data_IF_649682869782
#
_entry.id   IF_649682869782
#
_cell.length_a   1.000
_cell.length_b   1.000
_cell.length_c   1.000
_cell.angle_alpha   90.00
_cell.angle_beta   90.00
_cell.angle_gamma   90.00
#
_symmetry.space_group_name_H-M   'P 1'
#
loop_
_entity.id
_entity.type
_entity.pdbx_description
1 polymer ?
#
# COMPACT_ATOMS: atom_id res chain seq x y z
N UNK A 1 28.20 -9.40 12.60
CA UNK A 1 27.03 -9.03 12.36
C UNK A 1 26.50 -10.02 10.80
N UNK A 2 26.85 -11.20 10.90
CA UNK A 2 26.89 -11.45 9.43
C UNK A 2 25.45 -11.47 8.47
N UNK A 3 25.49 -11.16 7.78
CA UNK A 3 24.83 -10.62 6.64
C UNK A 3 23.84 -12.09 6.27
N UNK A 4 22.92 -12.52 7.04
CA UNK A 4 22.55 -13.78 6.52
C UNK A 4 21.14 -13.78 5.82
N UNK A 5 20.19 -12.38 6.40
CA UNK A 5 18.85 -12.60 5.94
C UNK A 5 18.41 -12.65 4.75
N UNK A 6 19.20 -12.04 3.32
CA UNK A 6 19.03 -12.66 2.37
C UNK A 6 19.17 -14.06 1.90
N UNK A 7 19.71 -14.82 2.44
CA UNK A 7 20.11 -16.28 2.22
C UNK A 7 18.88 -16.99 2.42
N UNK A 8 17.89 -16.46 3.48
CA UNK A 8 16.90 -17.39 4.12
C UNK A 8 15.81 -17.11 2.54
N UNK A 9 15.29 -18.34 1.87
CA UNK A 9 14.78 -18.64 0.93
C UNK A 9 13.08 -17.46 0.94
N UNK A 10 12.24 -18.10 2.29
CA UNK A 10 11.35 -16.76 2.99
C UNK A 10 11.24 -15.48 2.43
N UNK A 11 12.36 -15.18 3.62
CA UNK A 11 12.71 -13.88 3.30
C UNK A 11 13.24 -13.59 2.18
N UNK A 12 13.95 -13.33 1.51
CA UNK A 12 14.34 -13.13 -0.48
C UNK A 12 12.97 -13.09 -0.89
N UNK A 13 12.13 -14.24 -1.06
CA UNK A 13 10.63 -13.90 -1.71
C UNK A 13 10.01 -12.39 -1.35
N UNK A 14 9.80 -12.77 -0.05
CA UNK A 14 9.36 -11.47 0.57
C UNK A 14 9.55 -10.13 0.13
N UNK A 15 10.97 -10.04 0.44
CA UNK A 15 11.80 -8.79 0.07
C UNK A 15 11.27 -8.65 -1.64
N UNK A 16 11.85 -9.19 -2.39
CA UNK A 16 10.88 -9.23 -3.63
C UNK A 16 9.71 -8.78 -3.88
N UNK A 17 8.79 -9.35 -3.24
CA UNK A 17 7.47 -9.51 -3.29
C UNK A 17 7.60 -7.99 -2.84
N UNK A 18 8.02 -7.28 -2.21
CA UNK A 18 7.46 -5.54 -1.18
C UNK A 18 8.57 -5.34 -2.26
N UNK A 19 9.83 -5.12 -3.12
CA UNK A 19 9.92 -3.93 -3.78
C UNK A 19 8.99 -4.11 -5.18
N UNK A 20 8.33 -4.93 -5.93
CA UNK A 20 7.78 -5.45 -6.93
C UNK A 20 6.21 -4.30 -6.47
N UNK A 21 5.96 -4.53 -5.05
CA UNK A 21 4.31 -4.18 -4.48
C UNK A 21 4.67 -2.86 -4.47
N UNK A 22 5.61 -2.51 -4.08
CA UNK A 22 6.32 -0.91 -3.88
C UNK A 22 6.43 -0.24 -4.86
N UNK A 23 6.41 -0.64 -6.11
CA UNK A 23 6.50 0.06 -7.96
C UNK A 23 5.03 -0.06 -8.16
N UNK A 24 4.28 -1.39 -7.76
CA UNK A 24 2.98 -0.48 -8.27
C UNK A 24 2.29 -0.27 -7.37
N UNK A 25 2.29 0.64 -5.96
CA UNK A 25 1.99 1.31 -5.08
C UNK A 25 2.31 2.60 -5.57
N UNK A 26 3.35 3.02 -6.36
CA UNK A 26 4.48 4.45 -6.80
C UNK A 26 3.62 4.36 -8.26
N UNK A 27 3.44 3.65 -9.11
CA UNK A 27 2.93 3.49 -10.26
C UNK A 27 0.87 3.83 -10.66
N UNK A 28 0.40 3.33 -9.28
CA UNK A 28 -0.82 3.84 -9.01
C UNK A 28 -1.12 5.21 -8.82
N UNK A 29 -0.53 5.27 -7.46
CA UNK A 29 -0.28 6.67 -6.89
C UNK A 29 0.22 8.01 -8.45
N UNK A 30 0.83 7.62 -8.90
CA UNK A 30 1.10 8.60 -10.29
C UNK A 30 -0.08 8.57 -11.03
N UNK A 31 -0.51 7.46 -11.62
CA UNK A 31 -1.88 7.22 -12.70
C UNK A 31 -2.79 7.90 -11.76
N UNK A 32 -3.31 8.00 -10.66
CA UNK A 32 -4.59 8.67 -9.57
C UNK A 32 -4.40 9.94 -9.95
N UNK A 33 -3.16 10.21 -9.58
CA UNK A 33 -2.79 11.93 -9.44
C UNK A 33 -3.01 12.35 -10.89
N UNK A 34 -2.76 12.00 -12.14
CA UNK A 34 -2.28 12.26 -13.36
C UNK A 34 -4.36 12.06 -13.42
N UNK A 35 -4.70 11.19 -13.49
CA UNK A 35 -6.29 10.88 -13.72
C UNK A 35 -7.06 12.12 -13.02
N UNK A 36 -6.60 12.28 -11.73
CA UNK A 36 -7.17 13.58 -11.38
C UNK A 36 -7.37 15.05 -12.12
N UNK A 37 -5.75 15.19 -12.12
CA UNK A 37 -5.31 15.93 -12.86
C UNK A 37 -6.47 16.18 -14.30
N UNK A 38 -6.39 15.29 -14.92
CA UNK A 38 -7.15 15.24 -16.48
C UNK A 38 -8.38 15.50 -16.31
N UNK A 39 -9.46 15.12 -15.20
CA UNK A 39 -10.84 15.47 -14.63
C UNK A 39 -11.21 16.64 -14.75
N UNK A 40 -10.25 16.89 -13.69
CA UNK A 40 -10.33 18.24 -12.96
C UNK A 40 -9.49 19.45 -13.31
N UNK A 41 -8.48 19.68 -14.28
CA UNK A 41 -7.95 20.31 -14.99
C UNK A 41 -7.46 21.67 -13.90
N UNK A 42 -7.50 21.40 -12.53
CA UNK A 42 -7.25 22.62 -11.74
C UNK A 42 -6.48 21.83 -10.21
N UNK A 43 -5.00 22.54 -10.16
CA UNK A 43 -3.79 22.06 -9.25
C UNK A 43 -4.79 21.81 -7.77
N UNK A 44 -5.60 22.65 -7.22
CA UNK A 44 -5.90 22.55 -6.33
C UNK A 44 -6.41 21.56 -5.55
N UNK A 45 -7.49 21.08 -6.57
CA UNK A 45 -7.71 19.21 -6.06
C UNK A 45 -7.38 18.21 -6.22
N UNK A 46 -6.07 18.64 -6.94
CA UNK A 46 -5.40 17.35 -6.95
C UNK A 46 -4.25 17.56 -5.08
N UNK A 47 -4.25 18.79 -4.74
CA UNK A 47 -4.03 18.96 -3.51
C UNK A 47 -4.56 18.46 -2.79
N UNK A 48 -5.85 18.68 -2.24
CA UNK A 48 -6.81 18.54 -1.27
C UNK A 48 -6.89 16.71 -1.73
N UNK A 49 -6.78 16.09 -2.70
CA UNK A 49 -6.98 14.68 -3.09
C UNK A 49 -5.98 13.95 -1.96
N UNK A 50 -4.64 14.44 -2.47
CA UNK A 50 -3.68 13.78 -1.49
C UNK A 50 -3.66 13.95 -0.33
N UNK A 51 -4.07 15.55 0.26
CA UNK A 51 -4.37 15.60 1.85
C UNK A 51 -5.30 14.88 2.59
N UNK A 52 -6.38 14.56 1.77
CA UNK A 52 -7.22 13.43 1.94
C UNK A 52 -7.09 12.16 2.37
N UNK A 53 -6.32 11.73 1.33
CA UNK A 53 -5.33 10.04 0.91
C UNK A 53 -4.49 9.83 2.54
N UNK A 54 -3.60 11.07 3.21
CA UNK A 54 -2.52 11.05 3.81
C UNK A 54 -3.51 11.17 4.75
N UNK A 55 -4.45 11.94 5.16
CA UNK A 55 -5.47 11.81 6.62
C UNK A 55 -6.11 10.41 6.90
N UNK A 56 -6.71 9.94 5.87
CA UNK A 56 -7.41 8.71 5.94
C UNK A 56 -6.18 7.87 6.04
N UNK A 57 -5.34 7.52 5.41
CA UNK A 57 -4.09 6.67 5.60
C UNK A 57 -3.67 7.26 7.33
N UNK A 58 -3.41 8.39 8.07
CA UNK A 58 -2.84 8.24 9.27
C UNK A 58 -4.06 7.84 9.84
N UNK A 59 -5.15 8.15 9.82
CA UNK A 59 -6.50 7.77 10.91
C UNK A 59 -6.66 5.93 10.89
N UNK A 60 -6.37 5.08 9.94
CA UNK A 60 -6.03 3.86 9.72
C UNK A 60 -4.68 2.84 10.44
N UNK A 61 -4.08 3.89 10.52
CA UNK A 61 -2.69 3.46 10.79
C UNK A 61 -2.58 3.08 12.16
N UNK A 62 -3.25 3.58 13.58
CA UNK A 62 -3.54 2.80 14.65
C UNK A 62 -4.26 2.06 14.60
N UNK A 63 -5.36 1.29 13.66
CA UNK A 63 -5.86 0.43 13.43
C UNK A 63 -5.10 -0.75 12.98
N UNK A 64 -4.47 -0.61 11.81
CA UNK A 64 -3.43 -1.06 11.48
C UNK A 64 -2.59 -2.19 12.61
N UNK A 65 -2.08 -1.09 13.65
CA UNK A 65 -1.10 -1.21 14.98
C UNK A 65 -1.81 -1.95 15.77
N UNK A 66 -2.90 -2.03 16.12
CA UNK A 66 -3.66 -2.89 16.58
C UNK A 66 -3.73 -4.47 16.06
N UNK A 67 -4.19 -4.66 14.97
CA UNK A 67 -4.20 -5.54 14.61
C UNK A 67 -3.49 -6.40 14.24
N UNK A 68 -2.33 -5.82 13.70
CA UNK A 68 -0.79 -6.10 13.66
C UNK A 68 0.22 -6.96 15.06
N UNK A 69 -0.90 -5.98 16.37
CA UNK A 69 -0.33 -6.95 17.94
C UNK A 69 -0.82 -7.78 18.31
N UNK A 70 -2.07 -8.14 17.84
CA UNK A 70 -2.92 -9.37 17.87
C UNK A 70 -2.71 -10.20 16.96
N UNK A 71 -2.32 -10.46 15.79
CA UNK A 71 -2.35 -11.29 14.43
C UNK A 71 -0.70 -11.77 15.17
N UNK A 72 -0.86 -12.67 14.31
CA UNK A 72 0.71 -13.94 13.86
C UNK A 72 1.06 -13.29 12.31
N UNK A 73 2.31 -12.48 12.26
CA UNK A 73 2.62 -11.67 11.27
C UNK A 73 2.18 -12.29 9.87
N UNK A 74 2.88 -13.66 9.85
CA UNK A 74 1.87 -14.35 8.54
C UNK A 74 0.71 -14.27 8.24
N UNK A 75 -0.06 -13.97 8.90
CA UNK A 75 -1.97 -14.11 8.93
C UNK A 75 -1.90 -12.01 8.64
N UNK A 76 -1.27 -11.42 9.20
CA UNK A 76 -1.93 -10.11 8.74
C UNK A 76 -0.95 -9.77 7.12
N UNK A 77 0.04 -10.13 7.03
CA UNK A 77 0.79 -10.34 5.83
C UNK A 77 0.02 -10.83 4.37
N UNK A 78 -0.55 -12.29 4.89
CA UNK A 78 -1.78 -12.66 3.81
C UNK A 78 -2.59 -11.76 3.46
N UNK A 79 -3.88 -11.50 4.67
CA UNK A 79 -4.95 -10.86 5.08
C UNK A 79 -4.50 -9.45 4.11
N UNK A 80 -3.27 -8.64 4.30
CA UNK A 80 -3.45 -7.38 3.44
C UNK A 80 -2.97 -7.90 2.10
N UNK A 81 -2.33 -8.68 1.74
CA UNK A 81 -2.14 -8.93 0.16
C UNK A 81 -3.89 -9.33 -0.11
N UNK A 82 -4.86 -10.16 0.34
CA UNK A 82 -5.65 -10.62 -0.31
C UNK A 82 -7.07 -9.06 -0.51
N UNK A 83 -6.69 -7.98 0.65
CA UNK A 83 -7.90 -6.95 0.70
C UNK A 83 -7.09 -6.18 -0.77
N UNK A 84 -5.89 -6.05 -0.92
CA UNK A 84 -5.25 -5.59 -1.76
C UNK A 84 -5.62 -5.99 -3.41
N UNK A 85 -5.74 -7.22 -3.11
CA UNK A 85 -5.66 -7.95 -4.49
C UNK A 85 -7.51 -7.86 -5.10
N UNK A 86 -8.07 -7.34 -4.24
CA UNK A 86 -9.50 -6.95 -4.58
C UNK A 86 -9.86 -5.80 -5.39
N UNK A 87 -9.38 -5.04 -6.74
CA UNK A 87 -9.94 -4.04 -6.91
C UNK A 87 -11.19 -3.38 -7.08
N UNK A 88 -11.11 -1.62 -6.01
CA UNK A 88 -12.39 -1.50 -5.98
C UNK A 88 -13.08 -1.41 -7.16
N UNK A 89 -12.70 -1.46 -7.91
CA UNK A 89 -13.70 -1.35 -8.88
C UNK A 89 -14.70 -2.94 -9.77
N UNK A 90 -14.51 -3.62 -8.50
CA UNK A 90 -15.27 -4.74 -8.53
C UNK A 90 -16.68 -5.28 -8.23
N UNK A 91 -16.49 -3.44 -7.74
CA UNK A 91 -18.39 -3.22 -7.12
C UNK A 91 -19.00 -2.39 -7.97
N UNK A 92 -18.94 -2.93 -9.52
CA UNK A 92 -19.85 -1.72 -10.29
C UNK A 92 -20.18 -2.64 -11.56
#
# INVERSE_FOLDING_TARGET
MKSTLLQQKQFRNFFISDIISGFGVGLTTVGANWYVLEQTNSDSIVGTFLAINVLAGFLISPIAGCVTDKFTRRNVIIGTFLIRAVPPGSID
#
